data_IF_204097125140
#
_entry.id   IF_204097125140
#
_cell.length_a   1.000
_cell.length_b   1.000
_cell.length_c   1.000
_cell.angle_alpha   90.00
_cell.angle_beta   90.00
_cell.angle_gamma   90.00
#
_symmetry.space_group_name_H-M   'P 1'
#
loop_
_entity.id
_entity.type
_entity.pdbx_description
1 polymer ?
#
# COMPACT_ATOMS: atom_id res chain seq x y z
N UNK A 1 -9.82 -17.92 -15.05
CA UNK A 1 -9.32 -16.42 -14.82
C UNK A 1 -8.30 -15.94 -14.62
N UNK A 2 -7.44 -15.07 -14.75
CA UNK A 2 -6.10 -14.79 -14.39
C UNK A 2 -6.03 -15.03 -13.30
N UNK A 3 -4.84 -15.29 -12.53
CA UNK A 3 -4.58 -15.53 -10.72
C UNK A 3 -4.59 -14.25 -10.57
N UNK A 4 -4.48 -13.34 -10.63
CA UNK A 4 -4.23 -12.16 -10.27
C UNK A 4 -5.68 -11.23 -11.07
N UNK A 5 -6.30 -10.63 -10.55
CA UNK A 5 -7.13 -9.97 -11.00
C UNK A 5 -6.74 -8.21 -11.03
N UNK A 6 -5.89 -7.78 -9.95
CA UNK A 6 -5.20 -6.49 -10.11
C UNK A 6 -3.96 -6.46 -9.46
N UNK A 7 -3.15 -5.48 -9.68
CA UNK A 7 -1.86 -5.49 -9.14
C UNK A 7 -1.72 -3.72 -8.71
N UNK A 8 -1.02 -3.57 -7.73
CA UNK A 8 -0.92 -2.26 -7.36
C UNK A 8 0.37 -1.75 -6.65
N UNK A 9 1.05 -0.90 -7.52
CA UNK A 9 2.28 -0.09 -7.33
C UNK A 9 1.74 0.97 -5.99
N UNK A 10 2.62 1.43 -5.24
CA UNK A 10 2.48 2.81 -4.14
C UNK A 10 3.88 3.61 -5.11
N UNK A 11 3.39 4.85 -4.46
CA UNK A 11 4.24 5.82 -5.11
C UNK A 11 4.46 7.35 -3.85
N UNK A 12 6.10 6.94 -3.61
CA UNK A 12 5.74 8.54 -3.04
C UNK A 12 6.59 9.34 -4.28
N UNK A 13 5.57 10.57 -4.88
CA UNK A 13 6.12 11.50 -6.24
C UNK A 13 6.71 10.52 -6.81
N UNK A 14 7.70 10.47 -7.49
CA UNK A 14 7.66 9.89 -8.88
C UNK A 14 8.75 8.17 -8.30
N UNK A 15 8.81 8.30 -7.53
CA UNK A 15 9.63 6.65 -6.66
C UNK A 15 8.54 6.12 -6.45
N UNK A 16 8.85 4.36 -6.98
CA UNK A 16 7.99 3.50 -6.49
C UNK A 16 8.49 2.91 -4.98
N UNK A 17 7.51 2.23 -4.43
CA UNK A 17 7.93 2.49 -2.60
C UNK A 17 7.46 1.23 -2.31
N UNK A 18 8.32 -0.06 -1.97
CA UNK A 18 7.86 -1.40 -1.75
C UNK A 18 7.59 -1.94 -3.16
N UNK A 19 7.38 -3.61 -2.62
CA UNK A 19 6.52 -4.17 -4.04
C UNK A 19 5.23 -4.34 -4.59
N UNK A 20 5.30 -4.66 -5.70
CA UNK A 20 3.90 -4.47 -6.59
C UNK A 20 3.25 -5.65 -5.73
N UNK A 21 1.92 -5.16 -4.82
CA UNK A 21 1.14 -5.80 -4.83
C UNK A 21 -0.08 -6.41 -5.63
N UNK A 22 -0.23 -8.34 -5.37
CA UNK A 22 -0.47 -8.59 -6.37
C UNK A 22 -1.95 -9.19 -5.72
N UNK A 23 -3.29 -8.81 -5.94
CA UNK A 23 -4.57 -9.32 -5.36
C UNK A 23 -4.89 -10.49 -6.27
N UNK A 24 -5.06 -11.64 -5.54
CA UNK A 24 -5.50 -12.93 -6.04
C UNK A 24 -7.08 -12.79 -6.35
N UNK A 25 -7.23 -13.75 -7.71
CA UNK A 25 -8.92 -13.54 -7.96
C UNK A 25 -10.32 -14.50 -6.65
N UNK A 26 -9.35 -14.49 -5.73
CA UNK A 26 -10.11 -15.42 -4.63
C UNK A 26 -9.94 -14.48 -3.37
N UNK A 27 -9.57 -13.12 -3.84
CA UNK A 27 -10.02 -11.73 -2.86
C UNK A 27 -10.88 -11.23 -3.83
N UNK A 28 -11.99 -11.02 -3.32
CA UNK A 28 -13.07 -10.11 -4.26
C UNK A 28 -13.21 -8.66 -4.44
N UNK A 29 -11.87 -8.43 -3.69
CA UNK A 29 -11.84 -7.00 -3.11
C UNK A 29 -10.45 -6.82 -2.02
N UNK A 30 -9.91 -5.83 -2.21
CA UNK A 30 -8.90 -5.04 -1.53
C UNK A 30 -8.66 -3.66 -1.06
N UNK A 31 -8.63 -3.62 0.37
CA UNK A 31 -8.33 -2.90 1.05
C UNK A 31 -6.59 -2.11 1.26
N UNK A 32 -6.65 -0.86 0.99
CA UNK A 32 -5.44 -0.26 0.86
C UNK A 32 -5.38 0.85 2.02
N UNK A 33 -4.63 1.04 2.63
CA UNK A 33 -4.31 2.18 3.94
C UNK A 33 -2.98 1.94 4.63
N UNK A 34 -2.99 3.25 5.68
CA UNK A 34 -1.79 3.52 6.07
C UNK A 34 -1.68 2.44 7.58
N UNK A 35 -1.90 1.77 8.01
CA UNK A 35 -1.51 1.13 9.07
C UNK A 35 -0.60 0.19 8.59
N UNK A 36 0.22 -0.62 9.75
CA UNK A 36 1.48 -1.53 9.35
C UNK A 36 1.14 -3.41 9.41
N UNK A 37 -0.15 -3.48 9.41
CA UNK A 37 0.17 -4.76 9.21
C UNK A 37 0.34 -5.79 8.31
N UNK A 38 1.74 -6.14 8.70
CA UNK A 38 2.55 -7.18 7.66
C UNK A 38 1.36 -8.31 6.78
N UNK A 39 -0.07 -8.62 7.54
CA UNK A 39 -0.86 -9.39 6.95
C UNK A 39 -1.39 -9.66 5.07
N UNK A 40 -0.41 -10.39 5.07
CA UNK A 40 -1.19 -10.54 3.25
C UNK A 40 -2.00 -10.98 2.90
N UNK A 41 -2.72 -10.42 1.58
CA UNK A 41 -3.91 -11.31 1.30
C UNK A 41 -4.89 -10.57 0.77
N UNK A 42 -6.31 -9.75 1.06
CA UNK A 42 -7.16 -8.38 0.84
C UNK A 42 -6.66 -7.18 1.45
N UNK A 43 -5.51 -6.79 1.79
CA UNK A 43 -4.87 -6.05 2.59
C UNK A 43 -3.83 -5.41 1.99
N UNK A 44 -3.48 -4.15 1.59
CA UNK A 44 -2.15 -3.65 1.58
C UNK A 44 -2.09 -2.57 2.30
N UNK A 45 -0.95 -2.66 3.27
CA UNK A 45 -0.95 -1.36 4.28
C UNK A 45 0.24 -1.12 3.75
N UNK A 46 0.57 0.17 3.50
CA UNK A 46 1.69 1.22 3.20
C UNK A 46 2.34 1.99 4.66
N UNK A 47 1.82 1.96 5.86
CA UNK A 47 2.51 2.30 6.45
C UNK A 47 3.90 1.75 7.61
N UNK A 48 4.04 0.50 7.03
CA UNK A 48 5.47 -0.06 7.42
C UNK A 48 6.13 -0.41 5.69
N UNK A 49 5.43 0.61 5.22
CA UNK A 49 6.89 0.53 3.98
C UNK A 49 8.19 1.92 4.44
N UNK A 50 9.02 1.08 3.47
CA UNK A 50 9.98 2.61 4.01
C UNK A 50 10.81 2.61 2.33
N UNK A 51 10.91 4.18 3.25
CA UNK A 51 11.50 4.37 1.92
C UNK A 51 12.56 5.79 2.28
N UNK A 52 14.08 5.44 1.44
CA UNK A 52 14.95 6.33 2.28
C UNK A 52 15.18 7.63 1.26
N UNK A 53 14.25 7.98 0.58
CA UNK A 53 14.31 9.36 -0.25
C UNK A 53 12.73 10.10 0.25
N UNK A 54 12.23 9.42 1.14
CA UNK A 54 11.27 9.95 1.66
C UNK A 54 11.22 11.56 2.61
N UNK A 55 10.09 12.45 1.74
CA UNK A 55 10.03 13.94 2.61
C UNK A 55 9.20 13.91 3.29
N UNK A 56 9.44 15.27 4.09
CA UNK A 56 8.55 15.65 5.24
C UNK A 56 7.37 15.85 4.84
N UNK A 57 6.98 16.26 3.72
CA UNK A 57 5.65 16.56 3.14
C UNK A 57 5.10 15.27 2.49
N UNK A 58 5.72 14.10 2.06
CA UNK A 58 5.00 12.68 2.33
C UNK A 58 4.79 12.23 3.34
N UNK A 59 5.33 12.25 4.67
CA UNK A 59 5.49 11.66 5.78
C UNK A 59 4.17 12.46 6.33
N UNK A 60 4.01 13.94 6.34
CA UNK A 60 2.78 14.60 6.53
C UNK A 60 1.51 13.74 5.46
N UNK A 61 1.28 13.97 4.77
CA UNK A 61 -0.05 13.53 3.62
C UNK A 61 0.25 12.04 4.28
N UNK A 62 1.14 10.96 4.50
CA UNK A 62 0.85 9.44 4.82
C UNK A 62 0.15 9.55 5.74
N UNK A 63 0.55 10.44 6.87
CA UNK A 63 -0.91 10.32 8.47
C UNK A 63 -2.16 10.63 8.63
N UNK A 64 -2.50 11.23 6.58
CA UNK A 64 -3.77 11.36 6.51
C UNK A 64 -4.70 9.46 5.74
N UNK A 65 -3.67 8.93 5.43
CA UNK A 65 -4.17 7.39 5.28
C UNK A 65 -4.22 6.87 5.80
N UNK A 66 -5.53 6.70 6.76
CA UNK A 66 -6.32 5.46 7.16
C UNK A 66 -5.86 6.03 8.73
N UNK A 67 -5.76 7.35 9.35
CA UNK A 67 -6.53 8.63 10.42
C UNK A 67 -7.71 8.37 10.39
N UNK A 68 -8.69 8.00 10.96
CA UNK A 68 -9.69 8.58 11.79
C UNK A 68 -9.55 8.01 13.26
N UNK A 69 -8.73 8.55 14.28
CA UNK A 69 -8.65 8.24 15.10
C UNK A 69 -8.06 9.01 16.33
#
# INVERSE_FOLDING_TARGET
APENWCSIAYFELDQQVGEIFKVTSNCPSVTVDGYVDPSGGNRFCLGQLSNVHRTEASERARLHIGAYG
#
